data_IF_740331458645
#
_entry.id   IF_740331458645
#
_cell.length_a   1.000
_cell.length_b   1.000
_cell.length_c   1.000
_cell.angle_alpha   90.00
_cell.angle_beta   90.00
_cell.angle_gamma   90.00
#
_symmetry.space_group_name_H-M   'P 1'
#
loop_
_entity.id
_entity.type
_entity.pdbx_description
1 polymer ?
#
# COMPACT_ATOMS: atom_id res chain seq x y z
N UNK A 1 52.82 -13.28 -26.56
CA UNK A 1 52.51 -12.64 -26.48
C UNK A 1 50.81 -13.27 -27.02
N UNK A 2 49.81 -13.18 -26.37
CA UNK A 2 48.36 -13.54 -26.25
C UNK A 2 47.97 -12.98 -25.78
N UNK A 3 46.52 -12.08 -26.20
CA UNK A 3 45.79 -10.94 -25.06
C UNK A 3 44.26 -11.75 -25.27
N UNK A 4 43.94 -12.45 -24.26
CA UNK A 4 42.48 -12.95 -23.52
C UNK A 4 41.84 -11.51 -22.86
N UNK A 5 40.99 -11.19 -23.54
CA UNK A 5 39.94 -10.35 -23.53
C UNK A 5 38.73 -10.64 -22.44
N UNK A 6 38.37 -9.64 -21.57
CA UNK A 6 36.84 -10.29 -20.60
C UNK A 6 35.97 -10.11 -21.44
N UNK A 7 35.13 -11.32 -20.85
CA UNK A 7 33.51 -11.31 -20.97
C UNK A 7 33.18 -10.84 -20.01
N UNK A 8 32.77 -9.20 -20.25
CA UNK A 8 31.48 -8.98 -19.55
C UNK A 8 29.64 -8.88 -20.61
N UNK A 9 29.14 -9.83 -19.88
CA UNK A 9 27.52 -10.23 -20.56
C UNK A 9 27.13 -8.99 -19.46
N UNK A 10 26.89 -7.58 -20.48
CA UNK A 10 25.85 -6.45 -20.01
C UNK A 10 24.68 -7.30 -20.30
N UNK A 11 23.71 -7.35 -19.14
CA UNK A 11 22.45 -7.29 -19.72
C UNK A 11 21.36 -6.31 -20.26
N UNK A 12 21.40 -6.04 -20.95
CA UNK A 12 20.72 -4.77 -21.80
C UNK A 12 19.22 -4.07 -20.88
N UNK A 13 19.70 -2.97 -20.70
CA UNK A 13 18.78 -1.85 -20.01
C UNK A 13 17.24 -2.20 -21.44
N UNK A 14 16.37 -2.13 -20.72
CA UNK A 14 15.39 -2.02 -21.30
C UNK A 14 14.17 -0.63 -21.01
N UNK A 15 15.02 0.67 -21.54
CA UNK A 15 14.03 1.67 -21.99
C UNK A 15 13.05 1.86 -22.47
N UNK A 16 11.98 1.26 -22.60
CA UNK A 16 10.92 1.20 -22.69
C UNK A 16 9.98 2.86 -21.94
N UNK A 17 10.42 4.02 -23.09
CA UNK A 17 9.43 5.39 -22.59
C UNK A 17 8.34 4.79 -21.65
N UNK A 18 8.21 5.37 -20.60
CA UNK A 18 7.46 5.64 -19.81
C UNK A 18 6.42 6.95 -20.25
N UNK A 19 4.85 6.47 -20.33
CA UNK A 19 3.98 7.67 -20.89
C UNK A 19 4.59 8.62 -19.35
N UNK A 20 3.41 9.65 -20.25
CA UNK A 20 3.60 11.05 -19.16
C UNK A 20 2.31 10.74 -18.20
N UNK A 21 2.55 9.61 -17.12
CA UNK A 21 1.72 9.11 -16.05
C UNK A 21 2.44 9.46 -14.63
N UNK A 22 3.98 9.64 -14.98
CA UNK A 22 4.79 9.85 -14.07
C UNK A 22 4.81 11.16 -13.06
N UNK A 23 4.11 12.56 -13.95
CA UNK A 23 4.13 13.76 -13.03
C UNK A 23 2.97 13.46 -12.27
N UNK A 24 1.82 12.84 -12.52
CA UNK A 24 0.94 12.90 -11.39
C UNK A 24 0.90 12.07 -10.67
N UNK A 25 1.91 10.53 -10.59
CA UNK A 25 2.21 9.42 -9.55
C UNK A 25 2.97 10.17 -8.41
N UNK A 26 3.93 11.05 -8.96
CA UNK A 26 4.90 12.00 -7.62
C UNK A 26 3.73 13.10 -6.83
N UNK A 27 2.81 13.67 -7.56
CA UNK A 27 2.26 14.26 -6.35
C UNK A 27 1.51 13.47 -5.58
N UNK A 28 0.90 12.34 -6.51
CA UNK A 28 -0.46 11.43 -5.40
C UNK A 28 0.73 10.83 -4.60
N UNK A 29 1.82 10.11 -4.44
CA UNK A 29 2.80 9.53 -3.90
C UNK A 29 2.94 10.53 -2.26
N UNK A 30 3.51 11.59 -2.95
CA UNK A 30 3.62 12.96 -1.30
C UNK A 30 2.93 13.01 -1.12
N UNK A 31 1.47 12.65 -1.33
CA UNK A 31 0.16 13.22 -0.59
C UNK A 31 -0.09 11.93 0.33
N UNK A 32 -0.02 11.40 0.32
CA UNK A 32 0.09 9.42 0.75
C UNK A 32 1.07 9.70 1.73
N UNK A 33 2.08 9.44 1.43
CA UNK A 33 2.93 9.64 2.39
C UNK A 33 3.25 10.78 3.63
N UNK A 34 2.54 12.18 2.95
CA UNK A 34 2.26 12.96 4.00
C UNK A 34 0.78 12.40 5.14
N UNK A 35 0.04 11.84 4.72
CA UNK A 35 -1.21 11.09 5.16
C UNK A 35 -0.95 9.79 6.31
N UNK A 36 -0.19 8.89 6.14
CA UNK A 36 0.29 7.70 6.57
C UNK A 36 1.27 8.59 7.72
N UNK A 37 2.30 9.35 7.61
CA UNK A 37 2.92 10.47 9.09
C UNK A 37 1.69 11.17 9.50
N UNK A 38 0.72 11.71 9.01
CA UNK A 38 -0.32 12.36 9.76
C UNK A 38 -1.35 11.39 10.74
N UNK A 39 -1.01 9.97 10.06
CA UNK A 39 -1.69 9.03 10.97
C UNK A 39 -0.70 8.26 12.07
N UNK A 40 0.35 8.67 12.23
CA UNK A 40 1.97 8.13 12.69
C UNK A 40 2.01 8.92 14.20
N UNK A 41 1.51 10.15 13.65
CA UNK A 41 1.91 11.10 14.52
C UNK A 41 0.56 11.73 15.59
N UNK A 42 -0.71 11.07 14.95
CA UNK A 42 -1.82 10.91 16.17
C UNK A 42 -1.77 10.31 17.37
N UNK A 43 -2.22 10.88 18.57
CA UNK A 43 -2.22 10.65 19.89
C UNK A 43 -2.56 9.13 20.43
N UNK A 44 -3.27 9.07 19.57
CA UNK A 44 -3.52 7.33 19.89
C UNK A 44 -2.75 6.23 19.11
N UNK A 45 -2.23 6.88 18.07
CA UNK A 45 -1.24 5.68 17.15
C UNK A 45 -0.15 5.55 18.11
N UNK A 46 0.60 6.90 18.64
CA UNK A 46 1.77 7.54 19.15
C UNK A 46 1.73 6.44 20.49
N UNK A 47 0.61 6.80 21.12
CA UNK A 47 0.10 5.82 22.20
C UNK A 47 0.27 4.66 22.07
N UNK A 48 -0.07 4.08 21.51
CA UNK A 48 0.35 2.30 20.91
C UNK A 48 1.38 1.85 20.52
N UNK A 49 2.05 2.69 19.97
CA UNK A 49 3.31 2.38 19.53
C UNK A 49 4.18 2.37 20.70
N UNK A 50 3.88 3.30 21.71
CA UNK A 50 5.05 3.68 22.87
C UNK A 50 4.55 2.48 23.64
N UNK A 51 3.45 1.75 23.70
CA UNK A 51 2.59 0.97 24.44
C UNK A 51 3.46 -0.03 24.50
N UNK A 52 3.98 -0.65 23.08
CA UNK A 52 4.02 -2.25 22.11
C UNK A 52 5.23 -2.35 21.65
N UNK A 53 5.71 -1.15 21.59
CA UNK A 53 6.71 -1.03 20.91
C UNK A 53 8.03 -0.05 21.50
N UNK A 54 9.26 0.24 20.87
CA UNK A 54 10.17 0.94 21.07
C UNK A 54 10.03 2.89 20.50
N UNK A 55 10.47 3.55 20.99
CA UNK A 55 10.06 5.06 20.69
C UNK A 55 10.76 5.31 19.64
N UNK A 56 11.17 4.30 18.62
CA UNK A 56 12.00 4.92 17.14
C UNK A 56 11.36 4.40 16.25
N UNK A 57 9.44 4.87 16.26
CA UNK A 57 8.89 4.52 15.33
C UNK A 57 9.63 5.19 13.98
N UNK A 58 9.96 5.00 12.78
CA UNK A 58 10.27 5.44 11.53
C UNK A 58 8.83 5.07 10.78
N UNK A 59 8.23 6.04 10.21
CA UNK A 59 7.21 5.90 9.35
C UNK A 59 7.80 5.15 8.11
N UNK A 60 6.98 4.05 7.19
CA UNK A 60 7.29 3.70 6.27
C UNK A 60 6.38 4.59 4.60
N UNK A 61 8.02 4.67 3.93
CA UNK A 61 7.46 5.54 2.65
C UNK A 61 6.04 4.39 1.98
N UNK A 62 5.66 4.94 1.72
CA UNK A 62 4.54 4.77 0.60
C UNK A 62 4.89 5.27 -0.93
N UNK A 63 4.84 3.87 -1.89
CA UNK A 63 5.02 3.98 -3.19
C UNK A 63 4.25 3.83 -4.22
N UNK A 64 3.80 4.13 -5.28
CA UNK A 64 2.74 3.76 -5.77
C UNK A 64 3.26 2.59 -6.90
N UNK A 65 3.01 1.66 -7.25
CA UNK A 65 3.46 0.56 -8.18
C UNK A 65 1.80 0.39 -9.20
N UNK A 66 2.49 0.01 -10.30
CA UNK A 66 1.56 -0.35 -11.74
C UNK A 66 0.15 -1.33 -11.06
N UNK A 67 0.56 -1.86 -10.20
CA UNK A 67 -0.43 -3.30 -9.39
C UNK A 67 0.40 -4.37 -8.54
N UNK A 68 -0.42 -4.37 -7.26
CA UNK A 68 0.25 -5.30 -6.70
C UNK A 68 -0.71 -6.79 -6.69
N UNK A 69 -1.64 -6.70 -7.82
CA UNK A 69 -2.60 -7.74 -8.11
C UNK A 69 -4.00 -7.27 -8.62
N UNK A 70 -4.40 -8.24 -8.64
CA UNK A 70 -5.92 -7.86 -9.87
C UNK A 70 -7.17 -7.64 -8.79
N UNK A 71 -6.65 -8.10 -7.48
CA UNK A 71 -7.83 -7.65 -6.35
C UNK A 71 -7.02 -7.52 -4.92
N UNK A 72 -5.60 -6.57 -5.75
CA UNK A 72 -4.48 -6.77 -4.17
C UNK A 72 -4.38 -5.02 -4.55
N UNK A 73 -5.13 -4.30 -3.46
CA UNK A 73 -5.52 -2.32 -3.70
C UNK A 73 -3.73 -2.12 -2.91
N UNK A 74 -3.23 -2.50 -2.10
CA UNK A 74 -1.87 -1.92 -1.36
C UNK A 74 -1.12 -3.56 -1.13
N UNK A 75 -0.10 -3.89 -0.88
CA UNK A 75 0.43 -4.25 -0.59
C UNK A 75 1.61 -3.93 0.80
N UNK A 76 1.71 -4.48 2.68
CA UNK A 76 2.52 -4.00 3.43
C UNK A 76 3.73 -5.29 3.70
N UNK A 77 5.19 -4.51 3.24
CA UNK A 77 6.05 -5.30 3.76
C UNK A 77 7.12 -5.06 5.29
N UNK A 78 6.69 -5.74 6.09
CA UNK A 78 6.55 -6.00 7.28
C UNK A 78 6.63 -4.53 7.84
N UNK A 79 7.40 -3.24 8.26
CA UNK A 79 7.57 -2.06 8.90
C UNK A 79 8.03 -1.22 7.60
N UNK A 80 8.12 -1.99 6.72
CA UNK A 80 9.32 -0.82 5.82
C UNK A 80 8.98 -0.51 4.78
N UNK A 81 8.09 -0.81 4.30
CA UNK A 81 7.06 -0.07 2.69
C UNK A 81 5.76 -0.27 2.81
N UNK A 82 4.93 0.34 2.07
CA UNK A 82 3.70 0.11 1.61
C UNK A 82 3.35 0.20 0.19
N UNK A 83 3.04 -0.70 -0.72
CA UNK A 83 2.79 -0.22 -2.20
C UNK A 83 1.47 -0.27 -2.47
N UNK A 84 0.90 1.03 -3.21
CA UNK A 84 -0.34 0.89 -3.41
C UNK A 84 -0.49 0.64 -4.84
N UNK A 85 -1.62 0.19 -5.23
CA UNK A 85 -1.60 -0.33 -6.61
C UNK A 85 -2.55 0.84 -7.70
N UNK A 86 -2.14 1.45 -7.95
CA UNK A 86 -1.76 3.00 -9.29
C UNK A 86 -3.88 2.95 -9.75
N UNK A 87 -4.21 1.84 -9.64
CA UNK A 87 -6.03 1.47 -9.75
C UNK A 87 -6.57 1.97 -9.07
N UNK A 88 -6.44 1.98 -7.76
CA UNK A 88 -7.02 2.12 -6.52
C UNK A 88 -7.55 3.76 -6.23
N UNK A 89 -6.11 4.58 -7.15
CA UNK A 89 -6.05 5.74 -6.89
C UNK A 89 -7.30 6.94 -7.30
N UNK A 90 -7.70 6.38 -8.46
CA UNK A 90 -9.24 6.65 -8.56
C UNK A 90 -10.06 7.78 -7.97
N UNK A 91 -9.94 6.61 -6.72
CA UNK A 91 -11.01 6.74 -5.33
C UNK A 91 -10.13 7.08 -4.38
N UNK A 92 -10.51 8.39 -4.02
CA UNK A 92 -9.27 9.12 -3.00
C UNK A 92 -9.75 8.23 -1.17
N UNK A 93 -11.22 7.94 -0.92
CA UNK A 93 -11.54 7.35 -0.31
C UNK A 93 -11.19 6.22 -0.24
N UNK A 94 -11.29 5.58 -0.92
CA UNK A 94 -10.94 4.35 -1.03
C UNK A 94 -9.65 3.76 -0.62
N UNK A 95 -8.89 4.88 -1.02
CA UNK A 95 -7.50 4.54 -1.12
C UNK A 95 -7.15 5.16 0.32
N UNK A 96 -7.91 6.22 1.12
CA UNK A 96 -7.10 6.08 2.45
C UNK A 96 -7.76 4.93 3.45
N UNK A 97 -8.86 4.47 2.62
CA UNK A 97 -8.94 3.40 3.61
C UNK A 97 -8.23 2.03 3.68
N UNK A 98 -8.05 2.15 1.94
CA UNK A 98 -6.55 0.87 2.16
C UNK A 98 -5.28 1.24 2.62
N UNK A 99 -4.58 2.79 2.55
CA UNK A 99 -4.07 2.87 3.52
C UNK A 99 -4.11 2.47 5.36
N UNK A 100 -4.89 3.13 5.41
CA UNK A 100 -5.40 3.03 7.36
C UNK A 100 -5.01 1.31 7.65
N UNK A 101 -5.82 0.22 6.90
CA UNK A 101 -5.27 -0.94 6.38
C UNK A 101 -4.23 -1.57 6.34
N UNK A 102 -3.00 -1.33 5.78
CA UNK A 102 -1.64 -1.63 5.34
C UNK A 102 -1.18 -0.86 6.50
N UNK A 103 -1.47 0.20 7.01
CA UNK A 103 -0.71 1.05 8.30
C UNK A 103 -1.22 0.35 9.31
N UNK A 104 -2.03 -0.26 9.80
CA UNK A 104 -2.22 -1.20 10.83
C UNK A 104 -1.91 -2.87 10.72
N UNK A 105 -1.13 -2.95 9.42
CA UNK A 105 -0.09 -4.47 8.98
C UNK A 105 1.29 -3.64 10.02
N UNK A 106 1.64 -2.79 9.23
CA UNK A 106 2.93 -1.77 9.98
C UNK A 106 3.27 -1.79 11.65
N UNK A 107 2.10 -1.09 11.92
CA UNK A 107 2.14 -1.28 13.26
C UNK A 107 2.26 -2.17 14.46
N UNK A 108 2.16 -3.03 13.62
CA UNK A 108 1.70 -4.66 14.49
C UNK A 108 2.91 -5.08 14.19
N UNK A 109 3.43 -5.00 12.81
CA UNK A 109 4.54 -5.41 12.68
C UNK A 109 5.79 -5.16 13.53
N UNK A 110 5.62 -3.54 13.63
CA UNK A 110 6.75 -2.33 14.49
C UNK A 110 6.69 -3.02 15.85
N UNK A 111 5.67 -3.37 16.43
CA UNK A 111 5.80 -3.81 17.66
C UNK A 111 5.81 -4.97 18.27
N UNK A 112 5.82 -5.88 17.17
CA UNK A 112 6.27 -7.06 17.04
C UNK A 112 5.65 -8.09 18.19
N UNK A 113 3.82 -7.47 17.58
CA UNK A 113 2.74 -8.23 18.09
C UNK A 113 2.53 -9.62 17.02
N UNK A 114 2.59 -10.65 17.83
CA UNK A 114 2.09 -12.01 17.13
C UNK A 114 0.60 -12.16 16.60
N UNK A 115 0.37 -13.41 16.34
CA UNK A 115 -1.06 -13.63 15.36
C UNK A 115 -0.95 -13.43 13.89
N UNK A 116 -2.09 -13.66 13.01
CA UNK A 116 -2.19 -13.71 11.92
C UNK A 116 -2.23 -12.68 11.25
N UNK A 117 -2.12 -12.15 10.21
CA UNK A 117 -2.33 -10.90 9.12
C UNK A 117 -4.20 -10.20 9.47
N UNK A 118 -4.25 -10.85 9.43
CA UNK A 118 -5.96 -10.61 9.88
C UNK A 118 -7.16 -10.66 11.22
N UNK A 119 -5.47 -11.51 12.33
CA UNK A 119 -6.39 -11.56 13.48
C UNK A 119 -6.50 -10.71 14.46
N UNK A 120 -7.33 -11.31 15.92
CA UNK A 120 -7.72 -10.03 16.83
C UNK A 120 -6.81 -8.94 17.20
N UNK A 121 -5.80 -9.55 17.25
CA UNK A 121 -4.25 -8.53 17.12
C UNK A 121 -4.16 -7.44 16.17
N UNK A 122 -4.35 -7.91 14.83
CA UNK A 122 -4.07 -6.65 13.88
C UNK A 122 -5.57 -6.14 13.71
N UNK A 123 -6.83 -6.18 14.22
CA UNK A 123 -8.06 -5.82 14.88
C UNK A 123 -7.83 -4.22 15.73
N UNK A 124 -6.43 -4.79 16.49
CA UNK A 124 -6.42 -3.72 17.95
C UNK A 124 -5.71 -2.93 17.57
N UNK A 125 -4.69 -3.40 16.41
CA UNK A 125 -3.85 -2.27 15.57
C UNK A 125 -4.62 -1.16 14.55
N UNK A 126 -5.71 -1.82 13.79
CA UNK A 126 -6.58 -1.39 12.88
C UNK A 126 -7.74 -0.59 13.53
N UNK A 127 -8.04 -0.49 14.89
CA UNK A 127 -8.60 0.34 15.87
C UNK A 127 -8.43 1.29 16.18
N UNK A 128 -6.72 1.42 16.53
CA UNK A 128 -5.89 2.20 16.65
C UNK A 128 -5.56 3.84 15.62
N UNK A 129 -5.38 2.83 14.58
CA UNK A 129 -5.37 3.44 13.28
C UNK A 129 -6.51 4.03 12.84
N UNK A 130 -7.64 3.55 13.17
CA UNK A 130 -8.98 3.72 12.70
C UNK A 130 -10.16 3.89 13.30
N UNK A 131 -9.87 4.40 14.95
CA UNK A 131 -11.11 4.33 15.88
C UNK A 131 -12.69 4.29 15.19
N UNK A 132 -12.86 5.29 14.20
CA UNK A 132 -14.06 5.22 14.28
C UNK A 132 -14.91 4.33 12.91
N UNK A 133 -14.04 3.82 11.70
CA UNK A 133 -14.48 3.52 10.59
C UNK A 133 -13.72 1.81 10.58
N UNK A 134 -13.30 1.66 11.65
CA UNK A 134 -12.23 0.12 11.88
C UNK A 134 -13.42 -0.59 10.76
N UNK A 135 -14.42 -1.12 10.87
CA UNK A 135 -15.00 -2.31 10.20
C UNK A 135 -14.93 -2.41 9.05
N UNK A 136 -15.50 -1.13 8.65
CA UNK A 136 -15.24 -0.88 7.15
C UNK A 136 -13.71 -0.73 6.58
N UNK A 137 -12.66 -0.22 7.17
CA UNK A 137 -11.00 -0.36 6.77
C UNK A 137 -10.25 -1.64 7.01
N UNK A 138 -11.18 -2.71 7.32
CA UNK A 138 -10.59 -4.21 6.99
C UNK A 138 -10.53 -4.77 5.41
N UNK A 139 -11.11 -3.99 5.12
CA UNK A 139 -11.45 -4.08 2.99
C UNK A 139 -11.43 -2.90 2.34
N UNK A 140 -11.47 -2.94 1.06
CA UNK A 140 -11.76 -1.81 0.07
C UNK A 140 -12.71 -2.44 -0.48
N UNK A 141 -13.41 -1.71 -0.90
CA UNK A 141 -14.93 -1.79 -1.22
C UNK A 141 -14.85 -1.67 -2.91
N UNK A 142 -15.52 -2.84 -3.89
CA UNK A 142 -15.09 -2.30 -5.60
C UNK A 142 -16.61 -1.06 -5.84
N UNK A 143 -16.37 -0.32 -6.76
CA UNK A 143 -17.13 1.16 -7.14
C UNK A 143 -16.92 0.50 -8.59
N UNK A 144 -17.87 1.59 -9.30
CA UNK A 144 -18.14 1.77 -11.01
C UNK A 144 -16.58 2.19 -11.53
N UNK A 145 -15.44 2.97 -11.20
CA UNK A 145 -14.30 3.71 -10.86
C UNK A 145 -13.18 2.90 -10.87
N UNK A 146 -13.42 2.23 -9.80
CA UNK A 146 -11.74 1.45 -9.52
C UNK A 146 -12.46 0.21 -10.18
N UNK A 147 -13.39 -0.32 -10.22
CA UNK A 147 -13.53 -1.52 -11.32
C UNK A 147 -12.98 -1.63 -12.97
N UNK A 148 -13.32 -0.09 -13.23
CA UNK A 148 -13.23 -0.23 -14.69
C UNK A 148 -11.38 0.31 -14.73
N UNK A 149 -10.88 1.31 -13.70
CA UNK A 149 -10.03 1.58 -13.83
C UNK A 149 -8.82 -0.31 -13.45
N UNK A 150 -9.63 -1.07 -12.73
CA UNK A 150 -8.67 -2.32 -12.23
C UNK A 150 -9.11 -3.15 -13.61
N UNK A 151 -9.60 -3.15 -13.92
CA UNK A 151 -10.49 -4.06 -15.23
C UNK A 151 -9.05 -3.84 -16.53
N UNK A 152 -9.12 -2.54 -16.70
CA UNK A 152 -8.17 -1.57 -18.07
C UNK A 152 -6.81 -2.22 -17.55
N UNK A 153 -6.26 -2.48 -15.96
CA UNK A 153 -5.14 -2.91 -16.07
C UNK A 153 -5.31 -4.48 -16.05
N UNK A 154 -6.23 -5.14 -15.79
CA UNK A 154 -6.28 -6.51 -15.63
C UNK A 154 -7.22 -7.04 -16.32
N UNK A 155 -7.12 -6.72 -17.85
CA UNK A 155 -8.48 -7.14 -18.77
C UNK A 155 -8.98 -8.41 -18.50
N UNK A 156 -7.86 -9.41 -18.36
CA UNK A 156 -8.44 -11.23 -17.76
C UNK A 156 -9.25 -11.41 -16.77
N UNK A 157 -9.48 -10.21 -15.68
CA UNK A 157 -10.00 -10.53 -14.03
C UNK A 157 -11.49 -10.75 -14.25
N UNK A 158 -12.39 -11.28 -13.63
CA UNK A 158 -13.90 -10.76 -13.52
C UNK A 158 -14.07 -9.86 -13.08
N UNK A 159 -15.72 -9.30 -13.00
CA UNK A 159 -15.99 -8.65 -12.45
C UNK A 159 -16.64 -8.97 -10.97
N UNK A 160 -16.00 -7.98 -10.16
CA UNK A 160 -16.66 -8.05 -8.99
C UNK A 160 -17.73 -7.09 -8.17
N UNK A 161 -18.14 -6.57 -8.83
CA UNK A 161 -19.29 -5.99 -8.72
C UNK A 161 -20.67 -7.01 -9.19
N UNK A 162 -21.09 -7.05 -8.28
CA UNK A 162 -22.49 -7.86 -8.89
C UNK A 162 -23.07 -6.16 -8.83
N UNK A 163 -23.54 -6.40 -10.38
CA UNK A 163 -24.72 -5.21 -10.83
C UNK A 163 -25.86 -5.86 -10.76
N UNK A 164 -26.46 -4.85 -9.14
CA UNK A 164 -27.49 -4.90 -8.93
C UNK A 164 -28.05 -4.84 -10.23
N UNK A 165 -29.42 -5.80 -10.92
CA UNK A 165 -30.26 -5.75 -11.93
C UNK A 165 -31.28 -5.09 -11.43
#
# INVERSE_FOLDING_TARGET
MTITALLFFGRLWYTRRCPKFLRGGQVRTESLNTYIKTLAESPRVRGFITQYGNQQFKCPPVVVVPSCGSLVAALTYGKNLIEVSSWILVNDFETYRVLRHEFAHVIKAHCEIPGTPHGKEYIQSLKNVSPDTWRKDRHWYPNLDIEEARLKMHPKSKTIINRVR
#
